data_IF_554774078817
#
_entry.id   IF_554774078817
#
_cell.length_a   1.000
_cell.length_b   1.000
_cell.length_c   1.000
_cell.angle_alpha   90.00
_cell.angle_beta   90.00
_cell.angle_gamma   90.00
#
_symmetry.space_group_name_H-M   'P 1'
#
loop_
_entity.id
_entity.type
_entity.pdbx_description
1 polymer ?
#
# COMPACT_ATOMS: atom_id res chain seq x y z
N UNK A 1 13.05 -20.21 -9.96
CA UNK A 1 12.96 -19.20 -8.81
C UNK A 1 11.66 -19.04 -8.93
N UNK A 2 11.20 -19.68 -7.63
CA UNK A 2 10.11 -18.91 -6.74
C UNK A 2 9.93 -17.47 -7.27
N UNK A 3 8.36 -16.83 -7.43
CA UNK A 3 8.62 -15.79 -7.28
C UNK A 3 8.32 -14.98 -6.16
N UNK A 4 9.30 -14.79 -5.34
CA UNK A 4 9.29 -14.16 -3.84
C UNK A 4 8.38 -12.72 -4.08
N UNK A 5 7.73 -12.29 -4.80
CA UNK A 5 6.80 -11.36 -4.21
C UNK A 5 5.70 -11.37 -4.29
N UNK A 6 5.29 -10.35 -2.99
CA UNK A 6 3.98 -10.11 -2.96
C UNK A 6 3.10 -9.01 -3.11
N UNK A 7 1.90 -8.81 -3.75
CA UNK A 7 1.36 -8.26 -4.60
C UNK A 7 0.46 -7.59 -4.14
N UNK A 8 0.40 -6.22 -3.32
CA UNK A 8 -1.30 -5.78 -2.91
C UNK A 8 -1.76 -4.93 -3.79
N UNK A 9 -3.00 -5.06 -4.07
CA UNK A 9 -3.85 -4.19 -4.77
C UNK A 9 -4.76 -2.92 -4.05
N UNK A 10 -4.75 -2.36 -4.60
CA UNK A 10 -6.23 -1.33 -4.17
C UNK A 10 -7.20 -1.80 -4.61
N UNK A 11 -7.82 -1.78 -3.74
CA UNK A 11 -9.60 -2.26 -4.60
C UNK A 11 -10.52 -1.08 -3.22
N UNK A 12 -11.03 -0.04 -4.17
CA UNK A 12 -11.60 1.12 -3.62
C UNK A 12 -13.37 0.61 -2.79
N UNK A 13 -13.74 -0.56 -3.09
CA UNK A 13 -14.69 -1.18 -2.67
C UNK A 13 -14.81 -1.75 -1.31
N UNK A 14 -13.71 -1.75 -0.78
CA UNK A 14 -13.73 -1.27 0.87
C UNK A 14 -13.18 -0.48 1.14
N UNK A 15 -13.36 0.28 0.37
CA UNK A 15 -12.76 1.85 1.29
C UNK A 15 -13.68 1.98 2.57
N UNK A 16 -13.56 2.38 3.64
CA UNK A 16 -14.71 2.75 4.54
C UNK A 16 -13.96 4.16 5.32
N UNK A 17 -14.88 4.94 5.91
CA UNK A 17 -14.60 5.95 6.65
C UNK A 17 -15.09 5.59 7.98
N UNK A 18 -13.56 5.64 8.95
CA UNK A 18 -14.33 5.22 10.22
C UNK A 18 -15.02 6.35 10.90
N UNK A 19 -15.75 6.10 12.52
CA UNK A 19 -16.69 7.09 12.41
C UNK A 19 -15.83 8.44 13.24
N UNK A 20 -14.69 8.82 13.27
CA UNK A 20 -13.84 9.58 13.80
C UNK A 20 -13.38 10.72 12.02
N UNK A 21 -14.08 10.14 10.93
CA UNK A 21 -13.39 10.64 9.42
C UNK A 21 -12.60 10.53 9.15
N UNK A 22 -11.31 8.87 9.56
CA UNK A 22 -10.49 9.00 9.40
C UNK A 22 -10.31 7.92 8.25
N UNK A 23 -9.68 8.64 6.56
CA UNK A 23 -9.98 7.54 5.45
C UNK A 23 -9.44 6.31 5.76
N UNK A 24 -10.03 5.35 5.34
CA UNK A 24 -9.50 3.93 5.47
C UNK A 24 -9.24 3.27 4.00
N UNK A 25 -7.95 2.48 3.49
CA UNK A 25 -8.14 2.44 1.95
C UNK A 25 -8.04 0.95 2.25
N UNK A 26 -8.56 0.28 1.04
CA UNK A 26 -8.92 -1.08 1.27
C UNK A 26 -7.56 -2.02 0.22
N UNK A 27 -7.32 -2.73 0.68
CA UNK A 27 -6.10 -3.70 0.08
C UNK A 27 -6.40 -5.32 -0.37
N UNK A 28 -5.88 -6.05 -0.96
CA UNK A 28 -6.35 -7.23 -1.31
C UNK A 28 -4.87 -7.89 -1.88
N UNK A 29 -4.13 -8.50 -1.01
CA UNK A 29 -3.16 -9.41 -0.96
C UNK A 29 -3.09 -10.79 -1.72
N UNK A 30 -1.86 -11.09 -2.87
CA UNK A 30 -1.62 -11.71 -3.69
C UNK A 30 -0.64 -12.49 -3.75
N UNK A 31 -0.79 -13.69 -3.79
CA UNK A 31 0.55 -14.40 -3.76
C UNK A 31 1.14 -14.62 -4.93
N UNK A 32 0.88 -14.45 -6.12
CA UNK A 32 1.95 -14.74 -7.38
C UNK A 32 1.23 -13.70 -7.98
N UNK A 33 2.12 -13.12 -9.54
CA UNK A 33 1.38 -12.24 -10.80
C UNK A 33 0.44 -12.71 -11.41
N UNK A 34 0.35 -13.70 -11.88
CA UNK A 34 -0.89 -14.44 -12.55
C UNK A 34 -2.52 -13.97 -11.77
N UNK A 35 -2.53 -14.25 -10.72
CA UNK A 35 -3.68 -13.99 -9.50
C UNK A 35 -3.72 -12.43 -9.29
N UNK A 36 -2.44 -11.59 -9.44
CA UNK A 36 -2.90 -10.03 -9.29
C UNK A 36 -2.88 -9.43 -10.91
N UNK A 37 -2.63 -10.16 -11.87
CA UNK A 37 -2.82 -9.51 -13.18
C UNK A 37 -4.21 -9.91 -13.74
N UNK A 38 -5.23 -11.07 -12.59
CA UNK A 38 -6.76 -11.50 -13.61
C UNK A 38 -7.89 -11.18 -11.90
N UNK A 39 -6.97 -10.43 -10.98
CA UNK A 39 -7.70 -9.69 -10.34
C UNK A 39 -8.72 -8.77 -10.35
N UNK A 40 -9.66 -8.38 -10.22
CA UNK A 40 -10.80 -7.59 -10.14
C UNK A 40 -11.41 -7.08 -8.89
N UNK A 41 -11.15 -5.26 -9.11
CA UNK A 41 -12.03 -4.71 -7.63
C UNK A 41 -13.42 -5.09 -7.42
N UNK A 42 -14.08 -5.30 -6.39
CA UNK A 42 -15.17 -5.23 -5.94
C UNK A 42 -15.56 -6.77 -6.37
N UNK A 43 -14.93 -8.13 -6.58
CA UNK A 43 -14.92 -9.93 -6.70
C UNK A 43 -14.16 -10.07 -5.54
N UNK A 44 -15.22 -11.17 -4.98
CA UNK A 44 -13.71 -12.17 -4.28
C UNK A 44 -13.24 -12.78 -5.00
N UNK A 45 -11.95 -12.79 -4.38
CA UNK A 45 -10.56 -13.91 -5.20
C UNK A 45 -11.03 -14.96 -5.65
N UNK A 46 -11.07 -15.90 -6.72
CA UNK A 46 -11.32 -17.06 -6.73
C UNK A 46 -9.88 -17.88 -6.22
N UNK A 47 -8.73 -16.97 -5.98
CA UNK A 47 -7.45 -17.69 -5.38
C UNK A 47 -7.35 -17.36 -3.45
N UNK A 48 -5.92 -17.61 -3.29
CA UNK A 48 -5.50 -17.77 -2.26
C UNK A 48 -5.56 -16.11 -1.71
N UNK A 49 -5.91 -15.48 -1.24
CA UNK A 49 -6.07 -13.88 -0.82
C UNK A 49 -6.17 -13.76 0.40
N UNK A 50 -5.92 -11.98 0.61
CA UNK A 50 -6.40 -11.65 2.32
C UNK A 50 -6.08 -9.93 1.85
N UNK A 51 -7.49 -9.82 2.55
CA UNK A 51 -8.21 -8.46 2.53
C UNK A 51 -8.26 -7.80 3.40
N UNK A 52 -7.41 -6.51 3.50
CA UNK A 52 -7.06 -5.67 4.93
C UNK A 52 -7.73 -4.37 4.28
N UNK A 53 -7.93 -3.71 5.53
CA UNK A 53 -8.01 -2.05 5.34
C UNK A 53 -6.66 -1.14 6.18
N UNK A 54 -6.31 -0.29 5.85
CA UNK A 54 -5.44 1.15 6.49
C UNK A 54 -5.89 1.47 6.50
N UNK A 55 -6.28 2.27 7.56
CA UNK A 55 -6.77 3.01 8.32
C UNK A 55 -5.88 4.75 8.76
N UNK A 56 -5.85 5.76 8.09
CA UNK A 56 -4.66 7.02 8.46
C UNK A 56 -6.06 8.19 9.62
N UNK A 57 -5.37 7.71 11.05
CA UNK A 57 -6.17 8.03 11.85
C UNK A 57 -5.66 9.86 12.32
N UNK A 58 -6.74 10.79 12.69
CA UNK A 58 -6.46 12.11 12.51
C UNK A 58 -4.95 12.76 13.45
N UNK A 59 -4.99 11.75 14.51
CA UNK A 59 -3.98 11.76 15.52
C UNK A 59 -2.67 11.32 14.80
N UNK A 60 -2.45 11.13 13.62
CA UNK A 60 -1.07 10.69 12.79
C UNK A 60 -0.80 9.42 12.70
N UNK A 61 -1.52 8.50 13.72
CA UNK A 61 -1.07 6.86 13.81
C UNK A 61 -1.71 6.61 12.70
N UNK A 62 -1.43 5.19 12.51
CA UNK A 62 -1.70 4.31 11.01
C UNK A 62 -1.79 2.97 11.47
N UNK A 63 -3.03 2.35 11.37
CA UNK A 63 -3.64 0.78 11.65
C UNK A 63 -4.13 0.04 10.40
N UNK A 64 -3.57 -1.40 10.57
CA UNK A 64 -4.17 -2.28 9.58
C UNK A 64 -4.93 -3.12 9.88
N UNK A 65 -5.99 -3.26 9.48
CA UNK A 65 -7.20 -4.54 10.17
C UNK A 65 -7.34 -5.32 9.16
N UNK A 66 -7.70 -6.30 9.19
CA UNK A 66 -7.87 -7.73 8.50
C UNK A 66 -9.55 -7.81 8.29
N UNK A 67 -9.68 -7.31 7.42
CA UNK A 67 -11.31 -7.80 6.58
C UNK A 67 -11.50 -9.46 6.30
N UNK A 68 -10.74 -10.40 5.63
CA UNK A 68 -11.36 -11.61 5.46
C UNK A 68 -9.74 -12.07 4.86
N UNK A 69 -10.17 -13.66 4.68
CA UNK A 69 -9.69 -14.61 3.56
C UNK A 69 -10.55 -14.66 2.74
N UNK A 70 -9.64 -15.55 1.70
CA UNK A 70 -10.27 -16.33 0.96
C UNK A 70 -9.34 -17.61 0.40
N UNK A 71 -10.11 -18.37 0.38
CA UNK A 71 -9.82 -19.68 0.26
C UNK A 71 -8.67 -20.29 1.22
N UNK A 72 -8.80 -20.28 2.44
CA UNK A 72 -8.21 -20.14 3.84
C UNK A 72 -7.73 -22.13 3.85
N UNK A 73 -7.79 -22.44 3.07
CA UNK A 73 -7.55 -23.83 2.73
C UNK A 73 -6.39 -24.18 2.08
N UNK A 74 -6.34 -23.14 1.61
CA UNK A 74 -5.09 -23.05 -0.15
C UNK A 74 -3.53 -23.46 0.94
N UNK A 75 -2.61 -24.13 0.53
CA UNK A 75 -1.22 -24.45 0.91
C UNK A 75 -0.50 -23.32 1.52
N UNK A 76 -0.60 -22.08 0.73
CA UNK A 76 0.09 -21.35 1.01
C UNK A 76 0.23 -20.48 2.16
N UNK A 77 -0.78 -20.84 2.83
CA UNK A 77 -1.42 -19.86 4.26
C UNK A 77 -0.56 -20.62 5.56
N UNK A 78 0.06 -21.96 4.97
CA UNK A 78 0.73 -22.91 5.56
C UNK A 78 2.16 -22.92 5.81
N UNK A 79 2.24 -21.88 4.80
CA UNK A 79 3.71 -22.08 4.00
C UNK A 79 4.24 -20.28 4.62
N UNK A 80 3.29 -19.53 4.33
CA UNK A 80 3.47 -17.78 5.25
C UNK A 80 3.61 -17.60 6.23
N UNK A 81 4.63 -17.65 7.10
CA UNK A 81 4.51 -17.06 8.26
C UNK A 81 3.98 -16.08 8.89
N UNK A 82 3.20 -15.81 10.02
CA UNK A 82 2.21 -15.18 10.33
C UNK A 82 3.22 -13.81 10.75
N UNK A 83 4.34 -14.08 11.37
CA UNK A 83 4.67 -12.82 12.12
C UNK A 83 5.36 -11.77 10.73
N UNK A 84 5.60 -12.43 9.65
CA UNK A 84 6.23 -12.12 8.30
C UNK A 84 4.99 -11.47 7.88
N UNK A 85 3.40 -12.14 7.77
CA UNK A 85 2.42 -11.36 7.38
C UNK A 85 2.35 -9.56 8.19
N UNK A 86 2.67 -10.21 9.49
CA UNK A 86 2.01 -8.65 10.40
C UNK A 86 2.79 -7.78 10.19
N UNK A 87 4.03 -7.85 9.61
CA UNK A 87 5.45 -7.17 9.07
C UNK A 87 5.03 -6.40 7.52
N UNK A 88 4.57 -7.30 7.16
CA UNK A 88 4.47 -6.87 5.77
C UNK A 88 2.81 -5.67 5.69
N UNK A 89 2.30 -6.20 6.38
CA UNK A 89 0.91 -5.24 6.71
C UNK A 89 1.33 -3.79 7.25
N UNK A 90 1.49 -4.07 7.96
CA UNK A 90 2.65 -2.97 9.01
C UNK A 90 3.03 -1.85 7.79
N UNK A 91 4.23 -2.29 7.36
CA UNK A 91 4.65 -1.83 6.42
C UNK A 91 4.27 -1.12 5.12
N UNK A 92 3.61 -1.90 4.43
CA UNK A 92 2.42 -1.57 3.61
C UNK A 92 1.36 -0.74 3.51
N UNK A 93 0.85 -0.45 5.00
CA UNK A 93 0.12 0.37 5.61
C UNK A 93 0.59 1.90 6.01
N UNK A 94 2.10 1.51 6.37
CA UNK A 94 2.66 2.65 6.43
C UNK A 94 2.86 3.31 4.94
N UNK A 95 3.48 2.82 3.86
CA UNK A 95 3.94 3.05 2.54
C UNK A 95 2.90 3.52 1.77
N UNK A 96 1.53 2.94 1.93
CA UNK A 96 -0.14 3.45 1.05
C UNK A 96 -0.11 4.97 2.23
N UNK A 97 -0.14 4.90 3.26
CA UNK A 97 -0.46 6.29 3.73
C UNK A 97 -0.01 7.37 3.50
N UNK A 98 2.12 6.91 3.77
CA UNK A 98 2.48 8.30 3.51
C UNK A 98 2.64 8.41 1.93
N UNK A 99 1.96 7.50 0.87
CA UNK A 99 2.05 7.67 -0.28
C UNK A 99 0.88 9.15 -0.30
N UNK A 100 -0.45 8.97 0.35
CA UNK A 100 -1.52 8.93 0.17
C UNK A 100 -1.56 10.55 0.88
N UNK A 101 -0.81 10.72 1.69
CA UNK A 101 -0.83 12.13 2.66
C UNK A 101 0.24 13.38 1.87
N UNK A 102 1.26 12.50 1.04
CA UNK A 102 2.38 13.19 0.27
C UNK A 102 2.15 13.88 -1.20
N UNK A 103 1.15 13.05 -1.78
CA UNK A 103 0.77 12.91 -3.08
C UNK A 103 -0.92 13.09 -3.53
N UNK A 104 -1.75 12.91 -2.22
CA UNK A 104 -3.23 12.96 -2.88
C UNK A 104 -3.79 11.87 -2.77
N UNK A 105 -2.65 10.89 -2.86
CA UNK A 105 -2.91 9.40 -4.14
C UNK A 105 -2.81 8.44 -3.16
N UNK A 106 -3.74 7.50 -3.30
CA UNK A 106 -3.55 5.93 -2.94
C UNK A 106 -2.77 5.21 -3.91
N UNK A 107 -1.38 4.25 -3.63
CA UNK A 107 -0.82 3.67 -4.62
C UNK A 107 -1.94 2.25 -4.96
N UNK A 108 -2.54 2.55 -6.46
CA UNK A 108 -2.96 0.60 -6.81
C UNK A 108 -2.67 -0.09 -6.84
N UNK A 109 -1.19 -0.38 -6.89
CA UNK A 109 -0.39 -1.57 -6.47
C UNK A 109 1.15 -1.10 -5.43
N UNK A 110 1.36 -2.27 -4.81
CA UNK A 110 2.44 -2.36 -3.91
C UNK A 110 2.86 -3.67 -4.24
N UNK A 111 4.26 -3.42 -4.89
CA UNK A 111 4.73 -5.15 -4.83
C UNK A 111 5.83 -5.04 -3.86
N UNK A 112 5.77 -5.90 -2.84
CA UNK A 112 6.83 -6.66 -1.80
C UNK A 112 7.83 -7.31 -1.83
N UNK A 113 9.13 -6.82 -2.11
CA UNK A 113 10.11 -7.56 -2.84
C UNK A 113 10.93 -7.71 -1.21
N UNK A 114 11.83 -9.00 -1.92
CA UNK A 114 13.27 -9.56 -0.87
C UNK A 114 13.05 -9.53 0.81
N UNK A 115 11.69 -10.36 0.60
CA UNK A 115 10.84 -10.57 1.95
C UNK A 115 11.82 -11.65 2.88
N UNK A 116 13.17 -12.12 2.07
CA UNK A 116 13.75 -12.76 2.75
C UNK A 116 14.50 -11.86 4.28
N UNK A 117 14.58 -10.85 4.05
CA UNK A 117 15.26 -9.53 4.81
C UNK A 117 14.06 -9.21 6.24
N UNK A 118 13.73 -9.95 7.43
CA UNK A 118 13.30 -9.89 8.73
C UNK A 118 12.83 -8.24 9.19
N UNK A 119 13.63 -6.95 8.63
CA UNK A 119 13.58 -5.93 9.16
C UNK A 119 12.95 -5.18 8.20
N UNK A 120 13.09 -4.81 7.11
CA UNK A 120 12.57 -4.03 5.86
C UNK A 120 12.05 -4.34 4.27
N UNK A 121 10.93 -4.30 4.19
CA UNK A 121 10.80 -4.86 3.78
C UNK A 121 10.21 -3.34 2.12
N UNK A 122 11.12 -3.98 1.06
CA UNK A 122 10.74 -3.29 0.04
C UNK A 122 10.01 -3.04 -0.77
N UNK A 123 8.98 -1.93 -1.00
CA UNK A 123 8.21 -1.80 -1.72
C UNK A 123 8.27 -1.49 -3.15
N UNK A 124 8.11 -2.04 -4.24
CA UNK A 124 7.40 -1.27 -5.20
C UNK A 124 6.42 -0.46 -5.46
N UNK A 125 5.63 0.30 -5.59
CA UNK A 125 4.86 1.50 -5.52
C UNK A 125 4.57 2.39 -7.01
N UNK A 126 3.19 1.01 -7.23
CA UNK A 126 2.76 1.74 -8.80
C UNK A 126 1.37 2.68 -8.50
N UNK A 127 1.26 3.49 -9.69
CA UNK A 127 -0.02 4.27 -9.63
C UNK A 127 -0.45 4.42 -11.20
N UNK A 128 -1.55 3.91 -11.37
CA UNK A 128 -2.04 3.64 -12.52
C UNK A 128 -2.02 5.11 -13.50
N UNK A 129 -3.31 6.05 -12.43
CA UNK A 129 -3.49 7.24 -13.70
C UNK A 129 -2.75 8.52 -12.46
N UNK A 130 -1.55 8.16 -12.01
CA UNK A 130 -0.68 9.47 -11.56
C UNK A 130 -0.43 10.21 -12.78
N UNK A 131 -0.90 11.52 -13.24
CA UNK A 131 -0.68 12.31 -14.03
C UNK A 131 -0.05 13.34 -13.18
N UNK A 132 1.64 13.05 -13.00
CA UNK A 132 2.07 14.41 -11.82
C UNK A 132 1.76 15.29 -13.35
N UNK A 133 1.19 16.42 -12.92
CA UNK A 133 1.19 17.37 -13.70
C UNK A 133 2.51 18.68 -13.52
N UNK A 134 3.73 17.86 -14.11
CA UNK A 134 5.31 18.08 -14.53
C UNK A 134 5.51 19.58 -14.34
N UNK A 135 4.64 20.41 -14.22
CA UNK A 135 4.47 21.85 -14.51
C UNK A 135 4.46 22.40 -13.24
N UNK A 136 3.69 21.77 -12.47
CA UNK A 136 3.11 21.81 -10.71
C UNK A 136 3.94 21.47 -9.82
N UNK A 137 4.38 19.92 -10.11
CA UNK A 137 5.08 19.37 -8.84
C UNK A 137 6.98 20.12 -9.39
N UNK A 138 7.31 20.42 -10.31
CA UNK A 138 8.60 20.90 -10.22
C UNK A 138 8.72 22.12 -9.55
N UNK A 139 7.19 23.14 -9.84
CA UNK A 139 7.11 24.39 -9.52
C UNK A 139 7.28 24.16 -7.83
N UNK A 140 6.38 23.32 -7.38
CA UNK A 140 6.29 23.18 -5.41
C UNK A 140 7.49 22.45 -4.92
N UNK A 141 8.52 22.13 -6.04
CA UNK A 141 10.04 21.18 -5.26
C UNK A 141 10.47 22.64 -5.89
N UNK A 142 10.59 23.00 -6.74
CA UNK A 142 11.38 24.46 -6.94
C UNK A 142 11.54 25.34 -6.01
N UNK A 143 9.81 25.53 -5.55
CA UNK A 143 9.56 25.82 -3.90
C UNK A 143 9.94 25.71 -2.98
N UNK A 144 10.26 24.76 -2.55
CA UNK A 144 10.48 24.04 -1.47
C UNK A 144 11.97 24.34 -1.33
N UNK A 145 12.19 23.96 -2.67
CA UNK A 145 13.89 24.42 -2.53
C UNK A 145 14.56 25.61 -2.41
N UNK A 146 13.64 26.39 -2.99
CA UNK A 146 14.11 28.05 -3.25
C UNK A 146 13.54 28.55 -0.92
N UNK A 147 12.44 28.47 -0.58
CA UNK A 147 12.50 28.69 0.63
C UNK A 147 13.23 28.12 1.99
N UNK A 148 13.85 26.53 1.29
CA UNK A 148 14.90 26.43 2.43
C UNK A 148 16.32 26.95 2.27
N UNK A 149 16.44 27.84 1.58
CA UNK A 149 17.47 29.05 1.72
C UNK A 149 17.57 30.05 2.64
N UNK A 150 17.64 30.28 3.74
CA UNK A 150 17.70 31.69 5.04
C UNK A 150 18.93 32.52 3.94
N UNK A 151 18.04 33.95 3.94
CA UNK A 151 18.84 35.02 3.20
C UNK A 151 20.22 35.26 3.59
N UNK A 152 20.51 35.39 2.68
CA UNK A 152 22.03 35.99 2.60
C UNK A 152 21.75 37.46 2.11
N UNK A 153 21.98 38.23 3.07
CA UNK A 153 21.81 39.68 3.40
C UNK A 153 23.14 39.94 2.43
N UNK A 154 22.64 40.80 1.56
CA UNK A 154 23.79 41.82 0.93
C UNK A 154 23.34 43.48 0.30
#
# INVERSE_FOLDING_TARGET
>A
MTDNRLFLLYDTSFDEMDAEGSPGFGYVLLFNSTDAEQYQAGENPSCAAVSMLFTDHSDGSISGDLLGWAHLDADIFQQFPLGQFFLLMEQAAQVAINAYRQVGQVPDRLVAQHLDDDELIQFDVQFNDLQLNEQQSEQQLAQTLMSGRPYLDS
#
